data_IF_322224613611
#
_entry.id   IF_322224613611
#
_cell.length_a   1.000
_cell.length_b   1.000
_cell.length_c   1.000
_cell.angle_alpha   90.00
_cell.angle_beta   90.00
_cell.angle_gamma   90.00
#
_symmetry.space_group_name_H-M   'P 1'
#
loop_
_entity.id
_entity.type
_entity.pdbx_description
1 polymer ?
#
# COMPACT_ATOMS: atom_id res chain seq x y z
N UNK A 1 16.46 -36.25 -64.88
CA UNK A 1 17.03 -34.87 -63.66
C UNK A 1 17.17 -35.21 -62.18
N UNK A 2 18.21 -35.72 -61.91
CA UNK A 2 19.53 -35.16 -61.02
C UNK A 2 18.92 -34.90 -59.74
N UNK A 3 19.60 -35.71 -59.21
CA UNK A 3 19.57 -35.97 -57.32
C UNK A 3 20.36 -34.34 -56.98
N UNK A 4 19.41 -33.72 -55.92
CA UNK A 4 19.97 -32.93 -55.16
C UNK A 4 20.62 -34.05 -53.84
N UNK A 5 22.04 -33.46 -53.51
CA UNK A 5 22.93 -34.21 -52.45
C UNK A 5 22.97 -33.30 -51.56
N UNK A 6 22.94 -33.47 -50.01
CA UNK A 6 23.55 -33.41 -48.77
C UNK A 6 24.44 -33.10 -48.97
N UNK A 7 24.74 -31.79 -47.69
CA UNK A 7 26.00 -30.88 -47.64
C UNK A 7 25.32 -30.09 -46.77
N UNK A 8 25.81 -29.77 -44.83
CA UNK A 8 27.42 -30.89 -45.01
C UNK A 8 26.89 -29.70 -43.22
N UNK A 9 26.56 -30.73 -42.22
CA UNK A 9 26.84 -30.27 -40.59
C UNK A 9 28.64 -30.50 -40.40
N UNK A 10 28.66 -29.16 -40.02
CA UNK A 10 30.36 -29.35 -38.67
C UNK A 10 29.44 -28.07 -37.56
N UNK A 11 29.06 -28.44 -36.54
CA UNK A 11 29.18 -27.39 -35.67
C UNK A 11 30.26 -28.08 -34.49
N UNK A 12 31.52 -27.54 -34.87
CA UNK A 12 32.26 -27.54 -33.91
C UNK A 12 32.75 -26.21 -32.89
N UNK A 13 32.25 -26.22 -31.74
CA UNK A 13 32.53 -25.28 -31.06
C UNK A 13 32.85 -25.88 -29.49
N UNK A 14 34.35 -26.59 -29.87
CA UNK A 14 34.85 -26.45 -28.19
C UNK A 14 35.20 -25.49 -27.64
N UNK A 15 34.82 -25.81 -26.20
CA UNK A 15 34.82 -24.75 -25.23
C UNK A 15 35.30 -25.52 -24.08
N UNK A 16 36.64 -25.97 -24.18
CA UNK A 16 36.92 -26.82 -23.11
C UNK A 16 37.60 -25.35 -22.35
N UNK A 17 37.00 -25.45 -20.85
CA UNK A 17 37.42 -25.47 -19.68
C UNK A 17 36.48 -24.60 -18.72
N UNK A 18 36.31 -25.10 -17.79
CA UNK A 18 36.72 -26.11 -16.46
C UNK A 18 35.91 -26.85 -15.71
N UNK A 19 35.76 -28.03 -15.16
CA UNK A 19 35.64 -28.39 -14.29
C UNK A 19 36.46 -28.22 -13.16
N UNK A 20 36.16 -27.24 -12.32
CA UNK A 20 36.49 -26.64 -10.99
C UNK A 20 34.93 -27.36 -9.92
N UNK A 21 35.05 -28.33 -9.65
CA UNK A 21 34.22 -28.87 -8.67
C UNK A 21 34.36 -27.69 -7.27
N UNK A 22 33.91 -26.40 -7.47
CA UNK A 22 32.91 -25.83 -6.20
C UNK A 22 31.53 -26.62 -5.94
N UNK A 23 31.62 -27.39 -4.55
CA UNK A 23 30.55 -27.91 -4.21
C UNK A 23 29.43 -26.25 -3.95
N UNK A 24 29.31 -25.72 -5.00
CA UNK A 24 28.13 -24.12 -4.15
C UNK A 24 27.02 -24.67 -4.10
N UNK A 25 26.82 -25.70 -2.84
CA UNK A 25 25.37 -25.78 -2.76
C UNK A 25 24.63 -24.61 -2.56
N UNK A 26 24.37 -23.75 -3.75
CA UNK A 26 23.87 -22.33 -3.16
C UNK A 26 22.18 -22.71 -3.25
N UNK A 27 21.80 -22.86 -2.26
CA UNK A 27 20.39 -22.53 -1.51
C UNK A 27 19.76 -21.83 -2.33
N UNK A 28 18.53 -22.43 -3.47
CA UNK A 28 18.00 -21.27 -4.15
C UNK A 28 17.42 -20.12 -3.41
N UNK A 29 18.36 -19.05 -4.16
CA UNK A 29 17.74 -17.91 -3.29
C UNK A 29 16.29 -17.44 -3.39
N UNK A 30 15.42 -17.36 -2.43
CA UNK A 30 14.00 -17.01 -2.42
C UNK A 30 13.96 -15.82 -3.01
N UNK A 31 13.78 -15.54 -4.46
CA UNK A 31 13.42 -14.37 -4.99
C UNK A 31 11.72 -13.84 -4.37
N UNK A 32 12.07 -13.09 -3.71
CA UNK A 32 11.22 -12.29 -2.87
C UNK A 32 10.66 -11.50 -4.19
N UNK A 33 9.34 -11.33 -4.97
CA UNK A 33 8.57 -10.84 -5.38
C UNK A 33 7.19 -10.20 -5.31
N UNK A 34 7.13 -9.35 -5.48
CA UNK A 34 6.04 -8.54 -5.52
C UNK A 34 5.13 -8.35 -6.14
N UNK A 35 4.09 -8.84 -5.97
CA UNK A 35 2.57 -9.28 -6.61
C UNK A 35 1.49 -8.27 -6.73
N UNK A 36 0.91 -8.27 -8.01
CA UNK A 36 -0.03 -7.53 -8.41
C UNK A 36 -1.04 -8.33 -8.13
N UNK A 37 -2.26 -7.75 -7.15
CA UNK A 37 -3.21 -8.41 -7.17
C UNK A 37 -4.88 -7.74 -7.51
N UNK A 38 -5.83 -8.36 -7.27
CA UNK A 38 -6.97 -7.63 -7.73
C UNK A 38 -7.40 -7.00 -6.15
N UNK A 39 -8.13 -5.51 -6.44
CA UNK A 39 -8.63 -5.04 -5.25
C UNK A 39 -9.57 -5.92 -4.35
N UNK A 40 -9.92 -7.06 -5.22
CA UNK A 40 -11.42 -7.95 -4.31
C UNK A 40 -10.52 -9.11 -3.46
N UNK A 41 -9.06 -8.87 -3.53
CA UNK A 41 -8.26 -9.82 -2.75
C UNK A 41 -7.91 -9.12 -1.46
N UNK A 42 -7.78 -7.78 -1.88
CA UNK A 42 -7.83 -7.42 -0.03
C UNK A 42 -8.63 -7.82 1.15
N UNK A 43 -8.08 -7.73 2.66
CA UNK A 43 -8.78 -7.66 3.43
C UNK A 43 -9.90 -6.74 3.17
N UNK A 44 -11.30 -7.53 3.76
CA UNK A 44 -12.47 -6.71 3.51
C UNK A 44 -12.58 -5.14 4.38
N UNK A 45 -11.62 -5.25 5.30
CA UNK A 45 -11.59 -3.78 6.31
C UNK A 45 -10.63 -2.73 5.63
N UNK A 46 -9.46 -3.59 4.72
CA UNK A 46 -8.35 -2.58 3.45
C UNK A 46 -9.57 -1.95 2.43
N UNK A 47 -10.32 -2.97 1.61
CA UNK A 47 -11.53 -2.42 0.88
C UNK A 47 -12.43 -1.39 1.60
N UNK A 48 -12.92 -1.36 2.77
CA UNK A 48 -13.77 -0.60 3.96
C UNK A 48 -13.45 0.79 3.36
N UNK A 49 -11.73 0.99 4.10
CA UNK A 49 -11.25 2.25 3.56
C UNK A 49 -10.85 2.79 2.60
N UNK A 50 -11.22 2.03 1.92
CA UNK A 50 -10.92 2.48 0.28
C UNK A 50 -12.10 2.90 -0.37
N UNK A 51 -13.04 1.93 0.05
CA UNK A 51 -14.72 2.68 -0.61
C UNK A 51 -15.06 3.75 0.23
N UNK A 52 -14.60 3.66 1.60
CA UNK A 52 -14.65 4.84 2.30
C UNK A 52 -14.07 6.12 1.47
N UNK A 53 -13.04 6.51 1.31
CA UNK A 53 -12.16 7.26 0.83
C UNK A 53 -12.66 7.80 -0.97
N UNK A 54 -13.56 6.73 -1.20
CA UNK A 54 -14.06 6.57 -2.88
C UNK A 54 -15.39 7.08 -3.37
N UNK A 55 -16.15 7.30 -2.06
CA UNK A 55 -17.49 7.49 -1.92
C UNK A 55 -18.59 6.31 -2.21
N UNK A 56 -17.45 5.20 -2.47
CA UNK A 56 -18.66 4.00 -2.49
C UNK A 56 -19.20 3.47 -1.20
N UNK A 57 -20.08 2.20 -1.60
CA UNK A 57 -20.74 1.86 -0.30
C UNK A 57 -19.62 0.94 0.10
N UNK A 58 -19.86 0.94 1.30
CA UNK A 58 -19.11 0.38 2.51
C UNK A 58 -19.61 -0.70 3.16
N UNK A 59 -18.44 -1.19 3.86
CA UNK A 59 -19.07 -3.09 4.24
C UNK A 59 -19.60 -2.20 6.03
N UNK A 60 -20.75 -3.24 6.16
CA UNK A 60 -20.92 -3.21 7.72
C UNK A 60 -19.92 -3.17 8.35
N UNK A 61 -20.25 -3.53 10.02
CA UNK A 61 -19.47 -3.10 10.66
C UNK A 61 -18.75 -4.76 11.22
N UNK A 62 -19.10 -5.88 10.76
CA UNK A 62 -18.47 -7.04 10.81
C UNK A 62 -17.89 -7.50 9.20
N UNK A 63 -17.82 -6.45 8.64
CA UNK A 63 -17.19 -6.62 7.22
C UNK A 63 -17.65 -8.02 6.65
N UNK A 64 -18.97 -8.17 6.33
CA UNK A 64 -19.55 -8.89 5.58
C UNK A 64 -20.19 -9.01 4.27
N UNK A 65 -21.01 -7.72 4.52
CA UNK A 65 -21.51 -6.95 3.64
C UNK A 65 -21.29 -5.89 2.66
N UNK A 66 -20.86 -5.67 1.84
CA UNK A 66 -20.81 -4.26 1.01
C UNK A 66 -21.60 -3.49 0.19
N UNK A 67 -22.67 -2.70 1.64
CA UNK A 67 -23.93 -2.20 0.96
C UNK A 67 -24.51 -1.05 1.64
N UNK A 68 -23.47 -0.74 2.95
CA UNK A 68 -24.03 0.25 3.79
C UNK A 68 -23.99 1.32 2.66
N UNK A 69 -24.44 2.74 2.80
CA UNK A 69 -24.24 3.98 2.53
C UNK A 69 -22.77 4.15 3.00
N UNK A 70 -22.05 5.31 2.00
CA UNK A 70 -20.97 5.95 2.60
C UNK A 70 -21.61 7.25 3.38
N UNK A 71 -20.71 7.33 4.77
CA UNK A 71 -21.58 8.32 5.29
C UNK A 71 -20.69 9.96 5.21
N UNK A 72 -19.68 9.90 4.18
CA UNK A 72 -19.15 10.89 4.28
C UNK A 72 -19.60 11.60 3.01
N UNK A 73 -20.10 12.69 3.07
CA UNK A 73 -20.66 13.74 2.04
C UNK A 73 -19.66 13.63 0.70
N UNK A 74 -19.75 14.10 -0.08
CA UNK A 74 -19.42 14.50 -1.44
C UNK A 74 -18.19 15.38 -1.32
N UNK A 75 -18.17 16.15 -0.48
CA UNK A 75 -16.50 17.12 -0.28
C UNK A 75 -15.74 16.39 0.21
N UNK A 76 -16.46 15.22 0.97
CA UNK A 76 -15.44 14.82 2.16
C UNK A 76 -14.71 13.11 1.75
N UNK A 77 -15.11 13.29 0.40
CA UNK A 77 -14.53 12.27 -0.53
C UNK A 77 -13.97 12.18 -1.93
N UNK A 78 -12.99 11.07 -2.42
CA UNK A 78 -12.31 11.29 -3.76
C UNK A 78 -13.12 11.54 -4.58
N UNK A 79 -14.12 11.58 -5.20
CA UNK A 79 -15.24 11.74 -5.97
C UNK A 79 -14.76 10.99 -7.16
N UNK A 80 -14.76 10.35 -8.09
CA UNK A 80 -14.48 10.39 -9.23
C UNK A 80 -12.54 9.25 -9.53
N UNK A 81 -12.18 9.37 -8.49
CA UNK A 81 -11.22 8.60 -8.31
C UNK A 81 -11.10 6.98 -8.19
N UNK A 82 -10.57 6.87 -8.58
CA UNK A 82 -10.32 5.32 -9.14
C UNK A 82 -9.35 4.00 -8.53
N UNK A 83 -9.17 2.87 -8.19
CA UNK A 83 -7.87 2.33 -7.68
C UNK A 83 -6.89 2.42 -8.97
N UNK A 84 -5.63 2.58 -9.16
CA UNK A 84 -4.89 1.83 -10.47
C UNK A 84 -4.15 0.94 -10.30
N UNK A 85 -3.50 0.24 -9.05
CA UNK A 85 -3.00 -0.69 -8.74
C UNK A 85 -2.98 -1.32 -7.56
N UNK A 86 -2.63 -2.44 -7.34
CA UNK A 86 -2.86 -3.09 -5.94
C UNK A 86 -1.69 -4.53 -5.69
N UNK A 87 -1.11 -3.61 -5.04
CA UNK A 87 0.56 -4.87 -5.21
C UNK A 87 0.52 -5.25 -3.42
N UNK A 88 1.24 -6.70 -3.31
CA UNK A 88 1.06 -7.95 -2.72
C UNK A 88 2.99 -7.77 -2.59
N UNK A 89 3.40 -6.91 -0.90
CA UNK A 89 4.62 -7.46 -1.26
C UNK A 89 5.85 -8.63 -0.83
N UNK A 90 6.47 -8.75 -1.06
CA UNK A 90 7.15 -9.95 -1.03
C UNK A 90 7.36 -9.99 0.67
N UNK A 91 7.57 -9.06 0.82
CA UNK A 91 8.73 -8.58 2.44
C UNK A 91 7.44 -7.84 2.72
N UNK A 92 7.02 -7.36 4.11
CA UNK A 92 6.29 -6.47 4.87
C UNK A 92 7.35 -5.03 5.24
N UNK A 93 6.51 -4.13 5.18
CA UNK A 93 7.36 -2.92 5.41
C UNK A 93 7.77 -2.90 6.60
N UNK A 94 9.26 -3.13 6.98
CA UNK A 94 10.23 -3.18 8.34
C UNK A 94 9.28 -1.87 9.63
N UNK A 95 8.99 -0.99 9.22
CA UNK A 95 8.98 0.71 9.32
C UNK A 95 7.35 0.38 9.82
N UNK A 96 6.10 0.35 9.52
CA UNK A 96 5.24 -0.19 9.75
C UNK A 96 4.03 -0.97 9.16
N UNK A 97 4.78 -2.44 8.69
CA UNK A 97 4.05 -3.45 8.68
C UNK A 97 3.13 -3.63 7.21
N UNK A 98 3.22 -2.50 6.61
CA UNK A 98 2.25 -2.49 5.40
C UNK A 98 2.78 -3.99 4.65
N UNK A 99 2.29 -4.65 3.94
CA UNK A 99 2.21 -5.87 3.24
C UNK A 99 1.38 -5.57 2.05
N UNK A 100 0.57 -4.97 1.52
CA UNK A 100 -0.17 -4.11 0.68
C UNK A 100 -0.08 -2.93 0.29
N UNK A 101 0.27 -2.67 -0.94
CA UNK A 101 0.20 -1.04 -1.16
C UNK A 101 -0.95 -0.83 -2.44
N UNK A 102 -2.03 0.12 -2.70
CA UNK A 102 -2.74 1.15 -3.31
C UNK A 102 -2.54 2.06 -3.79
N UNK A 103 -2.61 2.21 -5.18
CA UNK A 103 -2.45 3.60 -5.66
C UNK A 103 -3.23 3.63 -6.24
N UNK A 104 -4.23 5.19 -5.95
CA UNK A 104 -5.42 5.66 -6.68
C UNK A 104 -5.01 6.59 -8.06
N UNK A 105 -5.63 7.07 -8.62
CA UNK A 105 -5.71 7.69 -9.77
C UNK A 105 -5.21 9.26 -9.53
N UNK A 106 -5.78 9.57 -8.49
CA UNK A 106 -5.08 10.66 -7.96
C UNK A 106 -3.80 10.63 -7.22
N UNK A 107 -3.14 10.09 -7.61
CA UNK A 107 -1.82 9.72 -6.91
C UNK A 107 -1.78 9.50 -5.36
N UNK A 108 -2.61 9.55 -4.73
CA UNK A 108 -3.05 8.97 -3.22
C UNK A 108 -2.49 8.01 -3.30
N UNK A 109 -1.31 6.97 -2.45
CA UNK A 109 -1.17 5.53 -1.77
C UNK A 109 -1.55 5.07 -0.29
N UNK A 110 -1.88 4.20 -0.59
CA UNK A 110 -2.15 3.49 0.67
C UNK A 110 -1.58 2.26 1.12
N UNK A 111 -0.87 1.97 2.23
CA UNK A 111 -0.09 1.02 2.90
C UNK A 111 -1.55 0.17 3.86
N UNK A 112 -1.42 -1.17 3.67
CA UNK A 112 -2.28 -1.98 4.44
C UNK A 112 -1.33 -3.24 5.40
N UNK A 113 -1.58 -3.98 6.62
CA UNK A 113 -0.82 -5.02 7.14
C UNK A 113 -1.48 -6.03 6.58
N UNK A 114 -1.23 -7.25 6.99
CA UNK A 114 -1.42 -8.89 6.72
C UNK A 114 -2.88 -8.55 6.99
N UNK A 115 -3.34 -7.82 7.76
CA UNK A 115 -4.85 -8.21 8.48
C UNK A 115 -5.24 -7.01 8.11
N UNK A 116 -5.45 -6.60 7.46
CA UNK A 116 -6.08 -5.15 6.43
C UNK A 116 -6.09 -3.71 7.38
N UNK A 117 -5.46 -3.78 8.76
CA UNK A 117 -5.47 -2.56 9.25
C UNK A 117 -4.51 -1.54 8.41
N UNK A 118 -4.84 -0.29 8.41
CA UNK A 118 -3.93 0.46 7.04
C UNK A 118 -2.65 0.87 8.06
N UNK A 119 -1.77 0.63 7.53
CA UNK A 119 -0.39 1.16 8.01
C UNK A 119 -0.19 2.83 7.22
N UNK A 120 -0.60 3.02 6.23
CA UNK A 120 -0.20 4.70 5.80
C UNK A 120 -1.29 4.98 4.71
N UNK A 121 -1.70 6.28 5.02
CA UNK A 121 -2.21 6.62 3.62
C UNK A 121 -1.61 7.99 3.21
N UNK A 122 -0.98 8.03 2.32
CA UNK A 122 0.16 9.38 1.66
C UNK A 122 -0.42 10.09 0.89
N UNK A 123 -0.76 11.20 0.65
CA UNK A 123 -1.36 12.26 -0.20
C UNK A 123 -0.54 12.37 -1.34
N UNK A 124 0.68 12.59 -1.37
CA UNK A 124 1.53 12.99 -2.24
C UNK A 124 1.25 14.39 -2.83
N UNK A 125 0.92 14.79 -1.93
CA UNK A 125 0.79 16.27 -1.84
C UNK A 125 -0.55 16.85 -1.79
N UNK A 126 -1.53 15.97 -2.08
CA UNK A 126 -3.10 16.04 -1.76
C UNK A 126 -3.20 16.11 -0.34
N UNK A 127 -4.21 16.98 0.35
CA UNK A 127 -4.70 17.05 1.76
C UNK A 127 -5.70 15.72 1.58
N UNK A 128 -5.41 15.41 3.16
CA UNK A 128 -6.48 14.19 3.37
C UNK A 128 -7.59 14.29 3.80
N UNK A 129 -8.73 13.96 2.99
CA UNK A 129 -10.41 14.07 3.25
C UNK A 129 -11.04 13.73 4.70
N UNK A 130 -11.52 13.36 5.44
CA UNK A 130 -12.54 13.02 6.67
C UNK A 130 -12.48 12.09 6.11
N UNK A 131 -13.02 11.55 5.13
CA UNK A 131 -12.56 10.07 4.94
C UNK A 131 -11.60 9.04 4.90
N UNK A 132 -10.47 9.97 4.97
CA UNK A 132 -9.43 8.95 4.80
C UNK A 132 -8.96 9.55 6.24
N UNK A 133 -8.64 10.87 6.91
CA UNK A 133 -8.36 11.20 8.07
C UNK A 133 -8.91 10.80 9.74
N UNK A 134 -10.44 10.45 8.79
CA UNK A 134 -11.19 10.33 10.13
C UNK A 134 -10.75 9.05 10.81
N UNK A 135 -9.85 8.03 10.14
CA UNK A 135 -9.44 6.11 10.79
C UNK A 135 -7.76 6.72 11.78
N UNK A 136 -7.63 7.85 11.90
CA UNK A 136 -6.51 7.81 13.07
C UNK A 136 -7.45 8.00 14.38
N UNK A 137 -7.48 7.43 15.35
CA UNK A 137 -8.45 7.37 16.84
C UNK A 137 -8.41 8.75 17.47
N UNK A 138 -9.24 8.78 17.59
CA UNK A 138 -10.28 9.62 18.35
C UNK A 138 -9.13 10.51 19.14
N UNK A 139 -8.66 10.38 19.82
CA UNK A 139 -7.50 11.34 20.91
C UNK A 139 -6.95 11.74 19.94
N UNK A 140 -6.09 11.56 19.10
CA UNK A 140 -4.89 11.82 17.92
C UNK A 140 -5.69 12.66 17.58
N UNK A 141 -6.94 12.77 16.61
CA UNK A 141 -7.86 14.08 16.09
C UNK A 141 -8.17 14.83 16.78
N UNK A 142 -8.26 14.80 18.09
CA UNK A 142 -8.93 15.83 19.21
C UNK A 142 -6.91 16.54 19.08
N UNK A 143 -5.91 16.10 19.35
CA UNK A 143 -4.42 16.20 19.65
C UNK A 143 -4.45 17.01 18.35
N UNK A 144 -4.42 16.78 17.17
CA UNK A 144 -3.94 17.34 16.02
C UNK A 144 -5.25 18.72 15.99
N UNK A 145 -6.21 18.72 16.48
CA UNK A 145 -7.08 20.04 16.18
C UNK A 145 -6.73 20.73 17.79
N UNK A 146 -5.84 20.54 18.57
CA UNK A 146 -5.14 21.32 19.37
C UNK A 146 -4.26 21.89 19.03
N UNK A 147 -3.83 22.03 18.01
CA UNK A 147 -2.71 22.67 16.94
C UNK A 147 -3.00 23.96 16.95
N UNK A 148 -4.03 23.92 15.68
CA UNK A 148 -4.76 25.10 15.18
C UNK A 148 -6.31 24.68 14.96
N UNK A 149 -7.00 26.07 14.61
CA UNK A 149 -7.96 25.51 13.75
C UNK A 149 -8.37 24.75 12.69
N UNK A 150 -6.93 24.95 11.86
CA UNK A 150 -7.42 24.49 10.77
C UNK A 150 -6.34 23.10 10.23
N UNK A 151 -5.47 22.72 11.22
CA UNK A 151 -4.70 21.50 11.18
C UNK A 151 -5.00 20.18 10.96
N UNK A 152 -5.92 20.03 11.28
CA UNK A 152 -6.57 18.44 10.64
C UNK A 152 -6.70 18.68 9.13
N UNK A 153 -6.84 19.74 8.77
CA UNK A 153 -7.76 20.04 7.46
C UNK A 153 -6.09 19.91 6.72
N UNK A 154 -5.15 19.82 6.98
CA UNK A 154 -3.85 20.24 6.47
C UNK A 154 -3.13 18.99 6.62
N UNK A 155 -3.64 17.89 6.95
CA UNK A 155 -2.60 16.83 7.55
C UNK A 155 -2.58 16.09 5.30
N UNK A 156 -1.32 15.74 5.11
CA UNK A 156 -1.44 15.20 3.20
C UNK A 156 -0.40 13.94 4.10
N UNK A 157 -0.22 13.11 4.87
CA UNK A 157 -0.09 11.66 5.20
C UNK A 157 -0.04 11.84 6.61
N UNK A 158 -0.48 10.23 7.16
CA UNK A 158 -0.59 9.25 8.02
C UNK A 158 -0.02 8.39 7.83
N UNK A 159 0.25 7.97 9.36
CA UNK A 159 0.98 6.50 9.38
C UNK A 159 1.14 5.37 10.82
N UNK A 160 0.98 4.64 10.76
CA UNK A 160 0.86 3.76 12.16
C UNK A 160 2.32 3.12 12.07
N UNK A 161 3.23 3.24 12.95
CA UNK A 161 4.13 2.46 13.03
C UNK A 161 4.07 1.30 13.42
N UNK A 162 5.08 -0.04 13.17
CA UNK A 162 4.99 -1.53 14.23
C UNK A 162 4.85 -1.34 15.55
N UNK A 163 5.37 -0.18 16.17
CA UNK A 163 5.72 0.17 17.12
C UNK A 163 3.70 0.87 17.85
N UNK A 164 3.26 1.13 16.61
CA UNK A 164 1.80 2.01 17.74
C UNK A 164 1.43 3.25 17.21
N UNK A 165 3.21 3.85 17.29
CA UNK A 165 3.26 5.60 17.03
C UNK A 165 2.46 6.06 15.53
N UNK A 166 1.72 7.25 15.95
CA UNK A 166 0.58 7.61 14.62
C UNK A 166 1.67 8.88 14.45
N UNK A 167 2.24 8.98 12.99
CA UNK A 167 2.93 9.97 12.33
C UNK A 167 1.75 10.33 11.57
N UNK A 168 1.65 11.86 11.81
CA UNK A 168 0.94 12.88 10.95
C UNK A 168 2.11 13.86 10.47
N UNK A 169 1.57 14.21 9.02
CA UNK A 169 2.67 15.08 8.14
C UNK A 169 1.77 16.36 7.80
N UNK A 170 2.19 17.49 7.91
CA UNK A 170 1.11 18.52 7.89
C UNK A 170 1.76 19.43 6.06
N UNK A 171 0.81 19.98 5.37
CA UNK A 171 1.01 20.78 4.28
C UNK A 171 2.59 21.36 4.01
N UNK A 172 2.68 21.43 5.21
CA UNK A 172 3.48 22.84 5.51
C UNK A 172 5.12 21.67 5.83
N UNK A 173 4.95 20.99 5.61
CA UNK A 173 6.08 19.54 5.74
C UNK A 173 6.19 19.15 7.39
N UNK A 174 5.86 19.90 8.37
CA UNK A 174 5.61 20.26 9.82
C UNK A 174 5.28 18.24 9.72
N UNK A 175 6.31 17.47 10.81
CA UNK A 175 5.75 16.27 11.11
C UNK A 175 5.05 16.17 12.60
N UNK A 176 4.13 15.67 13.38
CA UNK A 176 4.07 15.28 14.28
C UNK A 176 3.57 13.63 14.68
N UNK A 177 4.28 13.31 16.03
CA UNK A 177 3.79 11.97 16.43
C UNK A 177 2.92 11.37 17.51
N UNK A 178 2.39 11.07 17.86
CA UNK A 178 1.00 10.84 18.72
C UNK A 178 1.30 9.19 19.20
N UNK A 179 0.90 8.94 20.34
CA UNK A 179 0.70 7.61 20.90
C UNK A 179 -1.19 7.28 20.65
N UNK A 180 -1.53 6.27 20.57
CA UNK A 180 -3.08 6.12 20.25
C UNK A 180 -4.11 6.83 21.45
N UNK A 181 -3.65 7.48 22.23
CA UNK A 181 -4.37 8.39 22.96
C UNK A 181 -4.02 9.69 22.82
N UNK A 182 -3.54 9.99 22.13
CA UNK A 182 -3.20 11.33 21.95
C UNK A 182 -2.20 11.98 21.92
N UNK A 183 -1.82 11.42 23.55
CA UNK A 183 -0.31 11.96 23.82
C UNK A 183 1.04 12.30 22.71
N UNK A 184 1.81 13.07 22.82
CA UNK A 184 2.76 12.74 21.88
C UNK A 184 4.07 11.94 22.19
N UNK A 185 4.56 11.04 21.21
CA UNK A 185 5.14 9.99 20.93
C UNK A 185 6.78 10.66 20.85
#
# INVERSE_FOLDING_TARGET
>A
MKKTVLVLGCLLAIGFSSVSCNRDDGMPETVLVDTTIQRSDLPKNADHLIASMLGEPIYDATFTSKNVTNPFSASEVYTGVTVTSVTRLATANADNGAVYQVVLSNGIELGFKQDGKWAYVDGKGVLLKESAWSYLPLPVQTSVRGISATAITEIVKMEVSTAGVYTVTFQDGTVKKYNEDGTAA
#
